data_IF_655662409699
#
_entry.id   IF_655662409699
#
_cell.length_a   1.000
_cell.length_b   1.000
_cell.length_c   1.000
_cell.angle_alpha   90.00
_cell.angle_beta   90.00
_cell.angle_gamma   90.00
#
_symmetry.space_group_name_H-M   'P 1'
#
loop_
_entity.id
_entity.type
_entity.pdbx_description
1 polymer ?
#
# COMPACT_ATOMS: atom_id res chain seq x y z
N UNK A 1 -37.10 -36.70 17.08
CA UNK A 1 -35.81 -36.19 18.11
C UNK A 1 -34.91 -35.58 16.98
N UNK A 2 -35.46 -34.11 16.63
CA UNK A 2 -34.74 -33.14 15.81
C UNK A 2 -33.54 -32.87 16.73
N UNK A 3 -32.29 -32.86 16.17
CA UNK A 3 -31.01 -32.70 16.59
C UNK A 3 -30.80 -31.52 16.77
N UNK A 4 -30.44 -31.00 17.98
CA UNK A 4 -29.55 -29.62 17.96
C UNK A 4 -28.70 -28.86 16.81
N UNK A 5 -28.73 -28.36 16.26
CA UNK A 5 -27.59 -27.78 16.03
C UNK A 5 -26.45 -27.27 16.75
N UNK A 6 -25.09 -27.68 17.37
CA UNK A 6 -24.27 -26.97 17.77
C UNK A 6 -23.67 -26.04 17.16
N UNK A 7 -24.33 -24.80 17.32
CA UNK A 7 -23.71 -23.76 16.83
C UNK A 7 -22.12 -23.57 17.42
N UNK A 8 -21.29 -23.34 16.51
CA UNK A 8 -20.01 -23.26 17.21
C UNK A 8 -19.61 -22.18 17.93
N UNK A 9 -20.03 -21.63 19.71
CA UNK A 9 -19.87 -20.28 19.61
C UNK A 9 -18.30 -20.20 20.17
N UNK A 10 -17.40 -19.66 19.28
CA UNK A 10 -16.39 -18.91 19.08
C UNK A 10 -16.17 -18.52 20.14
N UNK A 11 -15.28 -18.37 21.31
CA UNK A 11 -15.53 -17.64 22.44
C UNK A 11 -14.49 -16.46 21.62
N UNK A 12 -15.28 -14.84 22.46
CA UNK A 12 -14.66 -14.30 21.98
C UNK A 12 -12.91 -13.63 22.20
N UNK A 13 -12.43 -13.70 21.17
CA UNK A 13 -10.80 -13.13 21.56
C UNK A 13 -10.04 -11.97 22.18
N UNK A 14 -9.50 -11.72 22.79
CA UNK A 14 -9.13 -10.86 23.52
C UNK A 14 -8.98 -9.78 22.14
N UNK A 15 -9.41 -8.34 22.23
CA UNK A 15 -8.71 -7.29 21.55
C UNK A 15 -7.00 -7.29 21.52
N UNK A 16 -6.48 -6.76 20.58
CA UNK A 16 -5.25 -6.71 20.60
C UNK A 16 -4.74 -4.77 20.54
N UNK A 17 -4.21 -4.37 20.91
CA UNK A 17 -3.56 -3.02 20.83
C UNK A 17 -3.63 -2.46 18.99
N UNK A 18 -3.83 -1.60 18.31
CA UNK A 18 -3.35 -1.01 17.18
C UNK A 18 -2.08 -0.78 17.52
N UNK A 19 -1.02 -1.42 16.42
CA UNK A 19 0.46 -0.86 15.74
C UNK A 19 0.45 -0.68 15.14
N UNK A 20 1.49 0.82 15.36
CA UNK A 20 2.34 1.95 14.03
C UNK A 20 3.09 0.89 13.25
N UNK A 21 2.96 0.52 12.17
CA UNK A 21 3.74 0.18 10.94
C UNK A 21 4.77 1.08 10.74
N UNK A 22 5.61 0.74 10.73
CA UNK A 22 6.85 1.86 10.49
C UNK A 22 7.64 1.39 9.06
N UNK A 23 7.20 0.30 8.75
CA UNK A 23 8.27 -0.87 7.67
C UNK A 23 7.31 -0.78 6.11
N UNK A 24 7.84 -0.21 4.88
CA UNK A 24 6.61 -0.11 3.81
C UNK A 24 7.59 -1.83 3.01
N UNK A 25 6.76 -1.60 1.81
CA UNK A 25 7.41 -2.47 0.72
C UNK A 25 8.76 -1.66 0.27
N UNK A 26 9.87 -2.63 0.13
CA UNK A 26 11.26 -2.27 -0.63
C UNK A 26 11.96 -2.01 0.24
N UNK A 27 11.67 -1.56 1.63
CA UNK A 27 12.72 -1.86 2.81
C UNK A 27 13.60 -2.68 2.63
N UNK A 28 15.22 -2.19 3.38
CA UNK A 28 15.52 -3.30 3.54
C UNK A 28 15.61 -3.84 5.12
N UNK A 29 15.40 -5.13 5.41
CA UNK A 29 15.45 -5.57 6.95
C UNK A 29 15.74 -6.53 7.60
N UNK A 30 16.15 -6.56 8.59
CA UNK A 30 16.87 -7.58 9.62
C UNK A 30 15.86 -8.71 10.70
N UNK A 31 16.21 -9.70 10.37
CA UNK A 31 15.53 -10.90 10.92
C UNK A 31 16.29 -11.24 11.83
N UNK A 32 15.19 -10.85 13.70
CA UNK A 32 16.49 -10.65 15.14
C UNK A 32 16.15 -12.17 15.59
N UNK A 33 14.87 -13.08 14.99
CA UNK A 33 14.53 -14.02 15.67
C UNK A 33 14.35 -15.49 14.86
N UNK A 34 14.50 -16.60 14.80
CA UNK A 34 13.74 -17.59 14.18
C UNK A 34 14.87 -18.38 13.51
N UNK A 35 14.64 -19.14 12.60
CA UNK A 35 15.65 -19.50 11.91
C UNK A 35 16.50 -19.03 10.84
N UNK A 36 15.65 -18.15 10.31
CA UNK A 36 16.80 -16.67 9.55
C UNK A 36 17.30 -15.78 10.25
N UNK A 37 17.78 -16.01 11.91
CA UNK A 37 18.17 -15.07 12.61
C UNK A 37 19.61 -14.73 12.23
N UNK A 38 19.63 -12.87 11.99
CA UNK A 38 21.08 -12.29 11.64
C UNK A 38 20.73 -11.75 10.36
N UNK A 39 19.61 -12.73 9.54
CA UNK A 39 20.35 -12.64 7.94
C UNK A 39 19.26 -10.82 7.36
N UNK A 40 19.73 -10.51 6.55
CA UNK A 40 19.17 -9.25 5.82
C UNK A 40 18.11 -9.58 4.26
N UNK A 41 17.00 -8.84 4.51
CA UNK A 41 16.28 -9.20 2.97
C UNK A 41 15.53 -7.81 2.81
N UNK A 42 15.32 -7.73 1.38
CA UNK A 42 14.24 -6.66 1.13
C UNK A 42 12.61 -7.04 1.02
N UNK A 43 11.70 -6.44 1.53
CA UNK A 43 10.24 -6.47 1.83
C UNK A 43 9.75 -6.80 0.61
N UNK A 44 9.05 -7.55 0.16
CA UNK A 44 8.20 -7.67 -0.87
C UNK A 44 6.89 -7.08 -0.43
N UNK A 45 5.85 -7.42 0.51
CA UNK A 45 4.71 -6.83 0.82
C UNK A 45 4.40 -6.89 2.53
N UNK A 46 4.15 -5.74 3.12
CA UNK A 46 3.29 -5.55 4.25
C UNK A 46 2.06 -6.07 4.24
N UNK A 47 1.82 -7.06 5.23
CA UNK A 47 0.42 -6.63 5.54
C UNK A 47 -0.14 -6.26 6.99
N UNK A 48 -0.99 -5.29 6.87
CA UNK A 48 -1.33 -4.44 8.20
C UNK A 48 -2.03 -5.60 9.10
N UNK A 49 -2.05 -4.66 10.15
CA UNK A 49 -3.43 -5.47 11.11
C UNK A 49 -4.55 -5.74 10.36
N UNK A 50 -5.08 -7.08 10.35
CA UNK A 50 -6.29 -7.67 10.03
C UNK A 50 -6.76 -8.57 10.74
N UNK A 51 -7.90 -8.75 10.92
CA UNK A 51 -9.03 -9.63 11.56
C UNK A 51 -8.32 -9.76 12.93
N UNK A 52 -7.79 -8.98 13.60
CA UNK A 52 -6.72 -8.73 15.29
C UNK A 52 -6.04 -10.06 15.39
N UNK A 53 -4.93 -9.88 14.14
CA UNK A 53 -3.76 -10.68 13.58
C UNK A 53 -2.48 -9.72 13.52
N UNK A 54 -1.51 -9.89 14.27
CA UNK A 54 -0.20 -8.89 14.27
C UNK A 54 0.06 -8.78 12.58
N UNK A 55 0.77 -7.49 12.78
CA UNK A 55 1.22 -7.32 10.98
C UNK A 55 2.11 -8.10 10.45
N UNK A 56 2.37 -8.88 9.59
CA UNK A 56 3.01 -9.51 9.10
C UNK A 56 3.74 -9.29 7.53
N UNK A 57 4.85 -9.42 7.44
CA UNK A 57 5.85 -8.90 6.50
C UNK A 57 6.31 -10.12 5.58
N UNK A 58 6.61 -10.01 4.12
CA UNK A 58 6.99 -11.11 3.36
C UNK A 58 8.42 -10.59 3.17
N UNK A 59 9.91 -11.03 3.14
CA UNK A 59 10.72 -10.90 3.11
C UNK A 59 11.75 -11.80 1.64
N UNK A 60 12.18 -11.00 0.87
CA UNK A 60 12.65 -11.74 -0.14
C UNK A 60 13.55 -12.96 -0.01
N UNK A 61 13.20 -14.16 -0.34
CA UNK A 61 14.03 -15.57 0.02
C UNK A 61 14.44 -15.79 1.69
N UNK A 62 13.63 -15.23 2.09
CA UNK A 62 13.35 -15.39 3.53
C UNK A 62 12.21 -16.21 4.08
N UNK A 63 12.12 -16.80 4.95
CA UNK A 63 11.10 -17.98 5.81
C UNK A 63 10.50 -19.00 4.95
N UNK A 64 11.37 -19.68 3.67
CA UNK A 64 11.10 -20.49 2.95
C UNK A 64 10.35 -21.68 3.45
N UNK A 65 9.24 -21.79 2.77
CA UNK A 65 8.04 -23.01 3.00
C UNK A 65 8.26 -23.91 1.55
N UNK A 66 8.08 -25.11 2.11
CA UNK A 66 8.04 -26.24 1.06
C UNK A 66 6.36 -25.94 0.96
N UNK A 67 5.99 -25.52 -0.57
CA UNK A 67 4.71 -26.15 -0.75
C UNK A 67 4.45 -27.08 -2.15
N UNK A 68 3.54 -28.50 -1.86
CA UNK A 68 3.01 -28.98 -2.94
C UNK A 68 2.06 -28.27 -3.89
N UNK A 69 2.41 -28.17 -5.30
CA UNK A 69 1.28 -27.47 -6.18
C UNK A 69 0.87 -28.60 -7.09
N UNK A 70 -0.40 -29.02 -7.08
CA UNK A 70 -0.67 -30.28 -8.13
C UNK A 70 -1.07 -29.14 -9.08
N UNK A 71 -0.50 -30.01 -10.33
CA UNK A 71 -0.69 -29.46 -11.81
C UNK A 71 -1.53 -30.31 -12.33
N UNK A 72 -1.84 -31.83 -11.84
CA UNK A 72 -2.64 -32.80 -13.01
C UNK A 72 -3.47 -33.08 -12.29
N UNK A 73 -4.41 -34.07 -12.89
CA UNK A 73 -5.23 -34.91 -12.43
C UNK A 73 -5.00 -36.39 -11.73
N UNK A 74 -3.84 -36.75 -11.76
CA UNK A 74 -3.36 -37.80 -11.21
C UNK A 74 -2.62 -37.62 -9.91
N UNK A 75 -2.37 -38.71 -8.99
CA UNK A 75 -2.15 -38.51 -7.64
C UNK A 75 -0.57 -37.97 -7.21
N UNK A 76 0.11 -38.20 -8.45
CA UNK A 76 1.53 -38.17 -8.16
C UNK A 76 2.08 -36.94 -9.07
N UNK A 77 0.75 -36.18 -9.82
CA UNK A 77 1.20 -35.04 -10.86
C UNK A 77 1.77 -33.54 -9.95
N UNK A 78 2.34 -33.39 -9.12
CA UNK A 78 2.91 -32.11 -8.25
C UNK A 78 4.30 -31.93 -8.33
N UNK A 79 4.11 -30.67 -8.15
CA UNK A 79 5.52 -29.96 -8.05
C UNK A 79 5.52 -29.50 -6.91
N UNK A 80 7.23 -29.59 -6.50
CA UNK A 80 7.47 -28.72 -4.88
C UNK A 80 7.77 -27.39 -5.28
N UNK A 81 7.14 -26.21 -5.05
CA UNK A 81 7.90 -25.01 -5.12
C UNK A 81 8.03 -24.93 -3.19
N UNK A 82 9.25 -23.97 -3.66
CA UNK A 82 9.71 -23.21 -2.53
C UNK A 82 9.12 -21.92 -2.41
N UNK A 83 8.39 -21.25 -1.26
CA UNK A 83 8.29 -20.00 -1.26
C UNK A 83 8.04 -19.51 -0.27
N UNK A 84 8.11 -18.05 0.06
CA UNK A 84 8.17 -17.32 1.52
C UNK A 84 7.06 -17.67 1.99
N UNK A 85 7.45 -17.50 3.02
CA UNK A 85 6.03 -17.37 4.47
C UNK A 85 5.93 -16.16 5.10
N UNK A 86 5.07 -15.66 5.27
CA UNK A 86 4.91 -13.86 6.48
C UNK A 86 5.93 -14.72 7.87
N UNK A 87 6.41 -13.14 7.88
CA UNK A 87 7.23 -12.97 9.34
C UNK A 87 6.55 -12.07 10.00
N UNK A 88 6.52 -12.70 11.22
CA UNK A 88 5.65 -11.68 12.12
C UNK A 88 6.28 -10.03 12.16
N UNK A 89 6.03 -8.98 12.35
CA UNK A 89 6.65 -7.49 12.79
C UNK A 89 7.13 -7.44 13.59
N UNK A 90 6.86 -8.35 14.65
CA UNK A 90 8.05 -8.50 16.39
C UNK A 90 9.40 -8.51 15.49
N UNK A 91 9.46 -9.69 15.08
CA UNK A 91 10.46 -10.56 14.61
C UNK A 91 11.55 -9.78 13.65
N UNK A 92 11.43 -8.40 13.30
CA UNK A 92 12.09 -7.91 11.81
C UNK A 92 12.16 -6.48 12.57
N UNK A 93 13.50 -6.12 12.25
CA UNK A 93 13.93 -4.39 12.53
C UNK A 93 14.19 -4.12 10.91
N UNK A 94 14.40 -2.67 10.63
CA UNK A 94 14.90 -1.69 9.90
C UNK A 94 16.30 -1.34 9.82
N UNK A 95 16.76 -2.13 8.65
CA UNK A 95 18.32 -1.87 8.58
C UNK A 95 18.77 -0.12 7.90
N UNK A 96 19.61 0.37 8.84
CA UNK A 96 20.38 1.25 8.41
C UNK A 96 21.01 1.52 7.43
N UNK A 97 20.77 2.36 6.19
CA UNK A 97 21.35 2.41 4.76
C UNK A 97 22.60 2.75 5.35
N UNK A 98 23.23 3.48 5.69
CA UNK A 98 24.28 3.94 6.30
C UNK A 98 25.41 2.75 7.35
N UNK A 99 24.58 2.27 8.49
CA UNK A 99 25.63 1.80 9.18
C UNK A 99 25.24 0.14 9.22
N UNK A 100 23.99 -0.09 8.16
CA UNK A 100 23.91 -1.67 8.06
C UNK A 100 23.65 -2.38 9.24
N UNK A 101 23.33 -1.69 10.65
CA UNK A 101 23.04 -2.29 11.84
C UNK A 101 21.08 -2.02 12.02
N UNK A 102 21.03 -3.37 13.06
CA UNK A 102 19.26 -2.80 12.50
C UNK A 102 19.10 -1.54 13.62
N UNK A 103 17.89 -0.86 13.50
CA UNK A 103 17.47 0.34 14.21
C UNK A 103 15.88 0.13 14.54
N UNK A 104 15.99 1.08 15.85
CA UNK A 104 14.28 1.67 15.92
C UNK A 104 14.40 2.90 15.13
N UNK A 105 13.36 3.35 15.05
CA UNK A 105 12.67 4.87 13.79
C UNK A 105 11.52 4.83 14.49
N UNK A 106 11.31 6.31 14.23
CA UNK A 106 10.39 7.25 14.53
C UNK A 106 9.92 8.56 13.79
N UNK A 107 8.82 8.97 13.78
CA UNK A 107 8.05 9.64 12.79
C UNK A 107 8.43 11.31 13.33
N UNK A 108 8.77 12.20 12.26
CA UNK A 108 9.39 13.40 12.48
C UNK A 108 8.78 14.06 11.42
N UNK A 109 8.82 15.38 11.84
CA UNK A 109 8.36 16.69 10.61
C UNK A 109 9.39 17.51 10.15
N UNK A 110 9.84 17.65 9.32
CA UNK A 110 11.09 18.34 8.55
C UNK A 110 10.15 19.97 8.68
N UNK A 111 11.55 20.75 8.63
CA UNK A 111 10.70 22.67 8.73
C UNK A 111 10.14 22.43 7.74
N UNK A 112 10.24 21.90 6.64
CA UNK A 112 9.18 21.92 5.09
C UNK A 112 7.68 21.78 5.70
N UNK A 113 7.65 20.77 6.54
CA UNK A 113 6.33 20.09 7.05
C UNK A 113 6.49 18.79 6.68
N UNK A 114 7.34 18.29 5.58
CA UNK A 114 7.51 16.66 5.40
C UNK A 114 7.32 15.63 6.52
N UNK A 115 6.23 14.54 6.26
CA UNK A 115 6.45 13.54 7.44
C UNK A 115 7.62 12.95 7.30
N UNK A 116 8.88 12.39 8.11
CA UNK A 116 9.61 11.80 7.45
C UNK A 116 9.96 10.78 8.07
N UNK A 117 10.48 9.51 8.49
CA UNK A 117 10.57 8.22 9.23
C UNK A 117 12.53 8.63 9.88
N UNK A 118 12.70 8.66 11.12
CA UNK A 118 13.84 9.30 11.20
C UNK A 118 14.42 7.67 12.50
N UNK A 119 15.78 7.52 12.31
CA UNK A 119 16.79 6.53 13.54
C UNK A 119 16.39 7.40 14.71
N UNK A 120 16.19 5.98 15.94
CA UNK A 120 15.60 6.63 17.15
C UNK A 120 16.97 7.14 17.69
N UNK A 121 17.01 8.41 18.58
CA UNK A 121 18.18 9.25 18.97
C UNK A 121 17.79 9.78 20.12
N UNK A 122 18.41 10.64 20.89
CA UNK A 122 18.10 11.67 22.06
C UNK A 122 17.94 13.17 21.07
N UNK A 123 19.05 13.21 19.83
CA UNK A 123 19.37 14.35 18.66
C UNK A 123 19.50 13.93 17.78
N UNK A 124 18.37 13.49 16.95
CA UNK A 124 18.19 13.04 15.65
C UNK A 124 18.13 14.33 14.90
N UNK A 125 19.60 14.06 13.03
CA UNK A 125 19.75 15.37 12.76
C UNK A 125 18.94 14.70 11.30
N UNK A 126 18.99 15.76 10.58
CA UNK A 126 18.55 15.56 9.24
C UNK A 126 19.53 14.46 8.27
N UNK A 127 20.56 14.02 8.68
CA UNK A 127 21.39 13.01 8.12
C UNK A 127 21.09 11.68 8.83
N UNK A 128 19.93 11.52 9.62
CA UNK A 128 19.53 10.15 10.24
C UNK A 128 18.08 9.89 9.33
N UNK A 129 17.43 10.33 8.71
CA UNK A 129 16.38 10.36 7.85
C UNK A 129 16.25 9.12 7.12
N UNK A 130 15.93 8.20 7.47
CA UNK A 130 15.24 7.04 6.50
C UNK A 130 15.00 7.29 5.89
N UNK A 131 15.28 6.94 4.11
CA UNK A 131 13.74 7.03 3.23
C UNK A 131 13.11 6.11 3.17
N UNK A 132 11.72 6.40 2.47
CA UNK A 132 10.93 5.52 2.34
C UNK A 132 10.68 5.25 1.10
N UNK A 133 10.95 4.13 0.25
CA UNK A 133 10.95 3.63 -1.11
C UNK A 133 9.90 4.41 -1.80
N UNK A 134 10.24 4.99 -2.78
CA UNK A 134 8.60 5.17 -4.21
C UNK A 134 8.13 4.11 -4.32
N UNK A 135 7.17 4.05 -3.86
CA UNK A 135 6.30 2.73 -4.65
C UNK A 135 5.71 3.15 -5.88
N UNK A 136 6.43 2.58 -7.00
CA UNK A 136 5.82 3.07 -8.43
C UNK A 136 4.62 1.52 -8.57
N UNK A 137 3.39 1.87 -8.90
CA UNK A 137 2.44 1.26 -9.08
C UNK A 137 2.52 0.23 -10.48
N UNK A 138 3.65 0.18 -10.92
CA UNK A 138 4.20 -0.69 -12.13
C UNK A 138 3.12 -0.11 -12.76
N UNK A 139 1.90 0.68 -13.27
CA UNK A 139 1.07 1.22 -14.06
C UNK A 139 1.64 2.27 -14.77
N UNK A 140 2.44 1.98 -16.08
CA UNK A 140 3.03 3.23 -16.45
C UNK A 140 1.89 4.04 -17.19
N UNK A 141 1.76 5.45 -17.03
CA UNK A 141 0.64 6.10 -17.12
C UNK A 141 0.58 6.52 -18.59
N UNK A 142 1.04 5.81 -19.77
CA UNK A 142 1.35 5.72 -21.16
C UNK A 142 -0.21 5.05 -21.72
N UNK A 143 -0.78 5.42 -21.18
CA UNK A 143 -2.26 4.96 -21.87
C UNK A 143 -2.30 5.17 -23.37
N UNK A 144 -2.73 4.23 -24.26
CA UNK A 144 -3.07 4.72 -25.63
C UNK A 144 -4.83 5.47 -25.73
N UNK A 145 -4.46 6.72 -26.08
CA UNK A 145 -5.82 7.44 -25.73
C UNK A 145 -6.69 6.58 -27.02
N UNK A 146 -7.94 6.14 -26.59
CA UNK A 146 -8.90 5.38 -27.16
C UNK A 146 -9.65 6.58 -27.62
N UNK A 147 -10.81 6.01 -28.74
CA UNK A 147 -11.73 6.38 -29.80
C UNK A 147 -12.64 7.21 -28.76
N UNK A 148 -12.81 6.79 -27.48
CA UNK A 148 -14.01 7.38 -26.63
C UNK A 148 -13.24 7.94 -25.82
N UNK A 149 -12.06 8.46 -25.74
CA UNK A 149 -11.18 8.80 -24.55
C UNK A 149 -10.76 10.45 -24.55
N UNK A 150 -11.16 11.33 -24.11
CA UNK A 150 -10.73 13.20 -24.72
C UNK A 150 -9.15 13.27 -24.33
N UNK A 151 -9.37 13.76 -25.38
CA UNK A 151 -7.95 14.14 -25.56
C UNK A 151 -7.77 15.31 -24.30
N UNK A 152 -6.27 15.12 -23.89
CA UNK A 152 -5.42 16.37 -22.38
C UNK A 152 -6.17 17.75 -22.89
N UNK A 153 -5.56 18.30 -23.97
CA UNK A 153 -6.05 19.81 -24.38
C UNK A 153 -7.50 20.12 -24.35
N UNK A 154 -8.71 19.33 -24.96
CA UNK A 154 -9.69 19.48 -24.31
C UNK A 154 -9.90 19.73 -23.08
N UNK A 155 -9.37 18.73 -22.34
CA UNK A 155 -10.08 18.87 -20.87
C UNK A 155 -9.38 19.78 -20.22
N UNK A 156 -8.25 20.24 -20.56
CA UNK A 156 -7.51 21.44 -20.11
C UNK A 156 -8.16 22.67 -19.79
N UNK A 157 -9.03 22.93 -21.38
CA UNK A 157 -9.46 23.74 -21.85
C UNK A 157 -10.59 24.79 -20.59
N UNK A 158 -9.83 25.85 -20.04
CA UNK A 158 -10.95 26.52 -19.19
C UNK A 158 -12.28 26.90 -19.51
N UNK A 159 -13.37 26.59 -19.72
CA UNK A 159 -14.46 26.47 -20.52
C UNK A 159 -15.31 26.90 -19.46
N UNK A 160 -14.94 27.28 -18.47
CA UNK A 160 -15.95 27.93 -17.27
C UNK A 160 -15.47 29.47 -16.42
N UNK A 161 -15.26 30.56 -17.27
CA UNK A 161 -15.18 32.02 -16.32
C UNK A 161 -16.26 32.79 -16.32
N UNK A 162 -17.04 32.72 -15.42
CA UNK A 162 -18.02 33.72 -14.93
C UNK A 162 -17.50 34.50 -14.06
N UNK A 163 -17.07 35.61 -14.14
CA UNK A 163 -17.39 36.90 -13.14
C UNK A 163 -18.40 36.59 -11.87
N UNK A 164 -19.76 36.36 -12.50
CA UNK A 164 -20.72 36.76 -11.88
C UNK A 164 -21.46 35.80 -10.92
N UNK A 165 -20.93 34.76 -10.22
CA UNK A 165 -20.73 33.76 -9.05
C UNK A 165 -22.16 33.41 -9.29
N UNK A 166 -23.20 33.06 -10.68
CA UNK A 166 -24.32 32.26 -10.39
C UNK A 166 -23.66 30.96 -10.68
N UNK A 167 -24.21 30.03 -9.93
CA UNK A 167 -24.37 28.37 -9.77
C UNK A 167 -23.82 27.48 -10.76
N UNK A 168 -25.06 28.35 -12.10
CA UNK A 168 -24.86 27.55 -12.91
C UNK A 168 -25.37 28.70 -13.90
N UNK A 169 -24.12 29.53 -15.24
CA UNK A 169 -24.21 30.73 -15.89
C UNK A 169 -25.69 30.80 -16.79
N UNK A 170 -25.48 29.44 -17.15
CA UNK A 170 -26.86 29.28 -18.33
C UNK A 170 -27.51 27.79 -17.71
N UNK A 171 -29.34 27.70 -17.55
CA UNK A 171 -29.85 26.56 -17.81
C UNK A 171 -29.68 26.10 -18.90
N UNK A 172 -29.75 24.85 -19.24
CA UNK A 172 -29.73 24.32 -20.86
C UNK A 172 -30.63 24.77 -21.85
N UNK A 173 -31.71 25.50 -20.89
CA UNK A 173 -33.05 26.16 -21.64
C UNK A 173 -32.66 27.90 -22.39
N UNK A 174 -31.72 28.11 -21.70
CA UNK A 174 -30.95 29.78 -21.29
C UNK A 174 -30.21 30.04 -22.59
N UNK A 175 -29.18 28.82 -23.18
CA UNK A 175 -28.27 28.31 -23.97
C UNK A 175 -28.73 27.90 -25.25
N UNK A 176 -29.86 27.19 -25.58
CA UNK A 176 -31.07 26.64 -26.59
C UNK A 176 -31.77 28.50 -26.79
N UNK A 177 -32.16 28.68 -25.97
CA UNK A 177 -32.70 30.49 -26.53
C UNK A 177 -31.85 31.75 -26.92
N UNK A 178 -30.85 31.34 -26.55
CA UNK A 178 -29.76 32.16 -27.18
C UNK A 178 -28.94 31.46 -28.67
N UNK A 179 -29.23 30.16 -28.81
CA UNK A 179 -28.73 29.98 -29.50
C UNK A 179 -29.89 30.10 -30.74
N UNK A 180 -31.05 30.11 -30.74
CA UNK A 180 -32.45 30.44 -31.68
C UNK A 180 -32.63 31.76 -31.66
N UNK A 181 -31.95 32.83 -31.02
CA UNK A 181 -31.94 34.12 -31.39
C UNK A 181 -31.13 34.56 -32.06
N UNK A 182 -29.80 33.63 -31.76
CA UNK A 182 -27.91 34.04 -32.87
C UNK A 182 -28.50 33.51 -34.04
N UNK A 183 -29.43 32.76 -34.39
CA UNK A 183 -29.67 32.20 -35.73
C UNK A 183 -31.21 32.53 -36.78
N UNK A 184 -31.78 33.43 -35.91
CA UNK A 184 -33.02 34.42 -36.66
C UNK A 184 -32.57 35.53 -36.68
N UNK A 185 -31.35 36.21 -37.35
CA UNK A 185 -30.74 37.32 -37.13
C UNK A 185 -30.02 37.55 -38.31
#
# INVERSE_FOLDING_TARGET
MLGESFRLIRKAKAAIKPVDVHIFREDVVKILSGPDKGLTGKVLEVFPEADRLPPQIFVEGRNLRKKKIRIGSGEDDYIVVSMEAPLPYQEVQLVDPKTFNPIETMWMYTSEGQKVRVKKMESPTSADIIPIAVQDDGKKNEGLVGCKDTPYDIVQKVTYNDPSHNLFPLSVRGLIELREKMMNK
#
